data_IF_754884782849
#
_entry.id   IF_754884782849
#
_cell.length_a   1.000
_cell.length_b   1.000
_cell.length_c   1.000
_cell.angle_alpha   90.00
_cell.angle_beta   90.00
_cell.angle_gamma   90.00
#
_symmetry.space_group_name_H-M   'P 1'
#
loop_
_entity.id
_entity.type
_entity.pdbx_description
1 polymer ?
#
# COMPACT_ATOMS: atom_id res chain seq x y z
N UNK A 1 19.64 -29.07 26.64
CA UNK A 1 18.53 -29.48 27.24
C UNK A 1 16.91 -28.85 26.41
N UNK A 2 16.23 -29.84 25.40
CA UNK A 2 15.13 -29.32 25.39
C UNK A 2 14.53 -28.34 24.53
N UNK A 3 14.13 -29.23 23.24
CA UNK A 3 13.85 -28.08 22.14
C UNK A 3 12.68 -27.60 22.26
N UNK A 4 11.96 -26.30 21.58
CA UNK A 4 10.68 -26.22 20.43
C UNK A 4 11.07 -25.13 19.34
N UNK A 5 10.74 -25.21 18.35
CA UNK A 5 10.80 -24.44 16.91
C UNK A 5 9.63 -23.89 16.94
N UNK A 6 9.45 -22.31 16.51
CA UNK A 6 8.32 -21.65 15.35
C UNK A 6 9.31 -21.60 14.32
N UNK A 7 8.71 -21.44 12.92
CA UNK A 7 9.03 -21.30 11.65
C UNK A 7 9.72 -20.12 11.41
N UNK A 8 10.84 -19.91 11.06
CA UNK A 8 11.51 -18.54 10.24
C UNK A 8 10.75 -19.04 8.57
N UNK A 9 9.70 -18.60 8.18
CA UNK A 9 9.23 -18.56 6.82
C UNK A 9 10.59 -17.79 6.42
N UNK A 10 11.05 -18.45 5.14
CA UNK A 10 12.08 -18.28 4.72
C UNK A 10 12.63 -16.75 3.78
N UNK A 11 14.01 -16.60 4.35
CA UNK A 11 14.36 -14.95 3.68
C UNK A 11 14.57 -15.20 1.91
N UNK A 12 13.52 -14.48 1.17
CA UNK A 12 13.68 -14.68 -0.63
C UNK A 12 15.44 -14.78 -0.93
N UNK A 13 16.50 -14.39 -0.38
CA UNK A 13 18.18 -14.81 -0.92
C UNK A 13 18.10 -16.11 -1.21
N UNK A 14 17.56 -16.77 -0.34
CA UNK A 14 17.99 -18.45 -0.34
C UNK A 14 17.11 -19.00 -2.01
N UNK A 15 16.00 -18.19 -2.43
CA UNK A 15 16.14 -18.60 -4.23
C UNK A 15 16.67 -18.37 -5.52
N UNK A 16 17.78 -17.23 -5.07
CA UNK A 16 18.87 -16.86 -6.07
C UNK A 16 19.85 -17.77 -6.13
N UNK A 17 19.79 -18.25 -4.72
CA UNK A 17 21.39 -19.22 -4.72
C UNK A 17 20.92 -21.01 -5.46
N UNK A 18 19.52 -21.23 -5.44
CA UNK A 18 19.34 -22.22 -6.45
C UNK A 18 18.78 -22.25 -7.55
N UNK A 19 18.95 -21.05 -8.04
CA UNK A 19 18.61 -21.12 -10.22
C UNK A 19 20.16 -21.20 -10.62
N UNK A 20 21.16 -21.30 -9.74
CA UNK A 20 22.68 -21.40 -10.31
C UNK A 20 23.35 -22.90 -10.17
N UNK A 21 22.42 -23.91 -9.45
CA UNK A 21 23.01 -25.18 -9.43
C UNK A 21 22.56 -26.19 -10.29
N UNK A 22 23.40 -26.49 -11.36
CA UNK A 22 22.85 -27.29 -12.41
C UNK A 22 22.42 -28.70 -12.23
N UNK A 23 22.16 -28.72 -11.27
CA UNK A 23 21.42 -30.20 -10.87
C UNK A 23 19.93 -30.24 -10.07
N UNK A 24 19.42 -29.47 -10.50
CA UNK A 24 17.80 -29.54 -10.08
C UNK A 24 17.05 -29.22 -11.26
N UNK A 25 17.18 -30.20 -12.41
CA UNK A 25 16.08 -30.49 -13.64
C UNK A 25 15.19 -31.25 -12.59
N UNK A 26 13.59 -30.49 -11.99
CA UNK A 26 12.66 -30.99 -12.78
C UNK A 26 11.19 -30.22 -13.43
N UNK A 27 11.17 -31.34 -14.52
CA UNK A 27 10.50 -30.80 -15.57
C UNK A 27 8.92 -30.80 -14.62
N UNK A 28 9.05 -29.08 -14.90
CA UNK A 28 7.49 -28.57 -14.79
C UNK A 28 7.85 -27.80 -16.63
N UNK A 29 6.93 -27.87 -17.26
CA UNK A 29 7.46 -27.68 -18.70
C UNK A 29 6.39 -26.26 -18.95
N UNK A 30 6.69 -24.79 -17.94
CA UNK A 30 6.26 -23.35 -18.44
C UNK A 30 7.12 -22.80 -18.43
N UNK A 31 7.91 -23.02 -19.47
CA UNK A 31 8.97 -22.15 -20.66
C UNK A 31 8.20 -21.00 -20.46
N UNK A 32 8.36 -19.83 -19.54
CA UNK A 32 7.52 -18.28 -19.65
C UNK A 32 8.09 -17.95 -20.17
N UNK A 33 8.31 -17.87 -21.97
CA UNK A 33 9.66 -17.57 -23.01
C UNK A 33 9.58 -15.81 -22.97
N UNK A 34 8.63 -15.58 -22.31
CA UNK A 34 8.50 -13.69 -22.17
C UNK A 34 9.18 -13.14 -20.94
N UNK A 35 10.48 -13.21 -20.61
CA UNK A 35 10.37 -11.95 -19.39
C UNK A 35 10.02 -10.74 -19.09
N UNK A 36 9.27 -10.44 -20.40
CA UNK A 36 8.28 -9.66 -20.41
C UNK A 36 7.21 -9.56 -19.79
N UNK A 37 6.85 -10.74 -19.86
CA UNK A 37 5.42 -11.39 -19.54
C UNK A 37 5.14 -11.25 -17.76
N UNK A 38 6.44 -12.28 -17.71
CA UNK A 38 6.71 -12.55 -16.36
C UNK A 38 6.69 -11.10 -15.40
N UNK A 39 7.32 -10.29 -15.92
CA UNK A 39 7.83 -9.10 -15.01
C UNK A 39 6.55 -7.99 -15.32
N UNK A 40 5.84 -8.12 -16.11
CA UNK A 40 4.51 -7.65 -16.38
C UNK A 40 3.56 -8.38 -15.45
N UNK A 41 3.71 -10.10 -14.99
CA UNK A 41 2.90 -10.39 -14.53
C UNK A 41 2.87 -10.19 -12.45
N UNK A 42 4.43 -9.95 -12.19
CA UNK A 42 5.17 -9.74 -11.43
C UNK A 42 4.65 -7.80 -10.98
N UNK A 43 4.86 -7.11 -11.53
CA UNK A 43 4.33 -5.30 -11.92
C UNK A 43 2.75 -5.38 -10.97
N UNK A 44 2.36 -6.37 -11.81
CA UNK A 44 0.78 -6.61 -11.59
C UNK A 44 0.40 -6.88 -10.11
N UNK A 45 1.41 -8.18 -10.11
CA UNK A 45 0.72 -8.89 -8.74
C UNK A 45 2.02 -8.14 -7.80
N UNK A 46 2.80 -6.99 -7.88
CA UNK A 46 3.46 -6.61 -6.80
C UNK A 46 2.16 -5.47 -6.06
N UNK A 47 2.08 -6.30 -4.86
CA UNK A 47 0.93 -5.70 -3.94
C UNK A 47 0.00 -4.62 -4.45
N UNK A 48 -1.10 -5.14 -4.68
CA UNK A 48 -1.97 -3.77 -4.69
C UNK A 48 -2.21 -4.10 -3.43
N UNK A 49 -2.23 -2.67 -3.08
CA UNK A 49 -1.96 -2.19 -1.87
C UNK A 49 -3.05 -0.93 -1.58
N UNK A 50 -4.34 -1.49 -0.57
CA UNK A 50 -5.29 -1.15 0.04
C UNK A 50 -5.55 -0.34 1.14
N UNK A 51 -5.89 1.13 0.47
CA UNK A 51 -5.65 2.10 1.01
C UNK A 51 -6.80 2.52 2.13
N UNK A 52 -7.17 2.65 3.14
CA UNK A 52 -8.59 3.41 3.59
C UNK A 52 -8.61 4.77 3.99
N UNK A 53 -9.44 5.49 3.50
CA UNK A 53 -9.79 6.74 3.02
C UNK A 53 -11.08 7.62 4.04
N UNK A 54 -11.07 8.78 4.96
CA UNK A 54 -12.27 9.05 5.41
C UNK A 54 -12.97 10.08 4.26
N UNK A 55 -14.05 9.94 3.47
CA UNK A 55 -14.85 10.73 2.81
C UNK A 55 -15.79 11.51 3.18
N UNK A 56 -16.01 12.68 3.42
CA UNK A 56 -16.89 13.45 3.60
C UNK A 56 -18.10 13.62 2.43
N UNK A 57 -19.19 13.49 2.56
CA UNK A 57 -20.26 13.00 1.84
C UNK A 57 -21.62 14.18 2.19
N UNK A 58 -21.25 15.09 3.40
CA UNK A 58 -22.45 16.06 3.79
C UNK A 58 -21.61 17.53 4.50
N UNK A 59 -21.95 18.64 3.96
CA UNK A 59 -21.47 19.66 5.01
C UNK A 59 -21.47 19.53 6.33
N UNK A 60 -21.16 19.32 7.18
CA UNK A 60 -21.55 19.80 8.99
C UNK A 60 -22.39 20.40 9.22
N UNK A 61 -23.47 20.67 9.48
CA UNK A 61 -24.48 21.08 10.03
C UNK A 61 -24.55 21.07 11.80
N UNK A 62 -24.11 22.31 12.08
CA UNK A 62 -23.85 22.65 13.66
C UNK A 62 -22.58 21.40 13.87
N UNK A 63 -23.01 20.42 14.98
CA UNK A 63 -21.85 19.39 15.44
C UNK A 63 -21.62 18.17 14.34
N UNK A 64 -20.51 17.98 13.86
CA UNK A 64 -20.56 17.10 13.11
C UNK A 64 -20.82 15.38 13.30
N UNK A 65 -21.60 14.98 12.63
CA UNK A 65 -22.17 13.43 13.03
C UNK A 65 -21.19 12.62 12.04
N UNK A 66 -21.54 11.48 13.13
CA UNK A 66 -20.59 10.04 12.18
C UNK A 66 -21.28 9.82 10.46
N UNK A 67 -22.91 10.44 10.38
CA UNK A 67 -23.17 9.96 9.02
C UNK A 67 -22.82 10.85 8.30
N UNK A 68 -21.96 12.05 8.53
CA UNK A 68 -21.63 13.06 7.63
C UNK A 68 -20.05 12.27 6.46
N UNK A 69 -19.16 11.47 7.37
CA UNK A 69 -18.34 10.78 6.83
C UNK A 69 -18.25 9.04 6.58
N UNK A 70 -17.89 9.10 5.30
CA UNK A 70 -18.07 7.32 5.22
C UNK A 70 -16.25 7.06 5.56
N UNK A 71 -15.84 5.79 5.53
CA UNK A 71 -14.95 5.13 5.34
C UNK A 71 -14.55 4.36 3.98
N UNK A 72 -13.87 4.34 3.08
CA UNK A 72 -14.09 3.74 1.73
C UNK A 72 -12.52 3.04 1.64
N UNK A 73 -12.46 2.38 1.36
CA UNK A 73 -11.46 1.32 0.65
C UNK A 73 -11.19 1.80 -0.59
N UNK A 74 -9.88 2.00 -0.63
CA UNK A 74 -9.31 2.13 -2.47
C UNK A 74 -7.88 0.99 -2.47
N UNK A 75 -8.15 1.37 -3.91
CA UNK A 75 -6.82 0.17 -4.25
C UNK A 75 -5.90 0.95 -5.03
N UNK A 76 -4.29 1.68 -4.08
CA UNK A 76 -3.54 2.16 -4.89
C UNK A 76 -2.90 1.93 -6.25
N UNK A 77 -2.54 2.90 -7.03
CA UNK A 77 -2.25 2.09 -8.28
C UNK A 77 -0.42 2.47 -7.92
N UNK A 78 0.01 1.64 -8.67
CA UNK A 78 1.65 1.21 -8.82
C UNK A 78 2.48 2.60 -8.64
N UNK A 79 3.35 3.01 -7.30
CA UNK A 79 4.37 4.02 -7.15
C UNK A 79 4.98 4.80 -8.81
N UNK A 80 4.89 6.19 -9.09
CA UNK A 80 5.35 6.83 -10.25
C UNK A 80 6.58 7.35 -9.58
N UNK A 81 7.45 7.89 -10.64
CA UNK A 81 8.63 8.44 -10.64
C UNK A 81 8.45 9.67 -9.95
N UNK A 82 9.45 10.55 -8.67
CA UNK A 82 9.07 11.27 -8.24
C UNK A 82 8.09 11.06 -6.56
N UNK A 83 7.48 10.01 -6.48
CA UNK A 83 6.54 9.80 -5.16
C UNK A 83 7.02 8.45 -4.81
N UNK A 84 6.15 8.84 -3.37
CA UNK A 84 6.50 7.89 -2.16
C UNK A 84 4.95 7.72 -1.53
N UNK A 85 5.16 6.25 -1.25
CA UNK A 85 4.03 5.37 -0.56
C UNK A 85 4.54 5.94 0.57
N UNK A 86 3.78 6.01 1.32
CA UNK A 86 3.59 6.27 3.17
C UNK A 86 2.16 5.25 3.99
N UNK A 87 2.54 4.64 4.77
CA UNK A 87 1.70 4.14 6.19
C UNK A 87 1.64 5.46 7.15
N UNK A 88 0.34 5.76 7.10
CA UNK A 88 0.00 6.70 8.73
C UNK A 88 -0.06 5.39 9.63
N UNK A 89 1.00 5.92 10.63
CA UNK A 89 0.81 5.80 11.60
C UNK A 89 0.06 6.89 12.99
N UNK A 90 -0.20 7.86 12.79
CA UNK A 90 -0.97 8.89 13.35
C UNK A 90 -1.26 9.89 12.61
N UNK A 91 -2.72 10.21 12.91
CA UNK A 91 -3.25 11.53 12.17
C UNK A 91 -3.89 12.31 12.96
N UNK A 92 -3.62 13.54 12.61
CA UNK A 92 -3.98 15.06 13.59
C UNK A 92 -5.75 14.91 13.19
N UNK A 93 -6.25 15.57 14.70
CA UNK A 93 -7.74 16.10 14.20
C UNK A 93 -7.83 17.17 14.77
N UNK A 94 -7.51 18.57 13.89
CA UNK A 94 -7.32 20.18 13.88
C UNK A 94 -8.99 20.56 13.63
N UNK A 95 -8.97 21.85 14.51
CA UNK A 95 -10.23 22.87 14.48
C UNK A 95 -10.24 23.27 13.08
N UNK A 96 -9.18 23.31 12.31
CA UNK A 96 -9.35 23.84 10.74
C UNK A 96 -10.00 23.08 9.99
N UNK A 97 -10.02 21.90 9.91
CA UNK A 97 -10.53 21.01 9.43
C UNK A 97 -12.73 20.87 9.46
N UNK A 98 -12.58 21.79 10.55
CA UNK A 98 -14.28 22.13 10.54
C UNK A 98 -14.41 23.67 9.75
N UNK A 99 -13.09 24.49 9.82
CA UNK A 99 -13.42 25.87 9.13
C UNK A 99 -13.19 25.41 7.52
N UNK A 100 -12.66 24.83 6.94
CA UNK A 100 -12.41 24.51 5.42
C UNK A 100 -13.87 23.41 4.84
N UNK A 101 -14.54 22.96 5.76
CA UNK A 101 -15.69 21.99 5.38
C UNK A 101 -16.60 23.03 4.28
N UNK A 102 -17.18 24.08 4.36
CA UNK A 102 -18.01 24.69 3.56
C UNK A 102 -16.99 25.36 2.66
N UNK A 103 -16.24 25.33 2.36
CA UNK A 103 -15.21 25.62 1.12
C UNK A 103 -15.02 24.50 -0.08
N UNK A 104 -15.22 23.59 0.45
CA UNK A 104 -14.70 21.85 -0.15
C UNK A 104 -15.58 21.17 -1.30
N UNK A 105 -16.05 21.18 -2.50
CA UNK A 105 -16.77 20.21 -2.82
C UNK A 105 -16.98 19.35 -2.43
N UNK A 106 -18.30 18.53 -1.99
CA UNK A 106 -18.77 17.28 -1.96
C UNK A 106 -18.95 16.53 -3.15
N UNK A 107 -18.60 15.26 -2.88
CA UNK A 107 -17.62 14.43 -2.35
C UNK A 107 -16.16 14.91 -1.81
N UNK A 108 -15.91 14.99 -0.27
CA UNK A 108 -14.05 15.36 -0.75
C UNK A 108 -13.45 14.05 0.54
N UNK A 109 -12.25 14.18 -0.28
CA UNK A 109 -11.45 13.02 0.97
C UNK A 109 -11.14 14.33 1.87
N UNK A 110 -11.42 13.79 3.48
CA UNK A 110 -10.76 13.86 4.72
C UNK A 110 -9.11 14.48 4.23
N UNK A 111 -8.64 15.82 4.78
CA UNK A 111 -7.28 15.74 4.68
C UNK A 111 -6.86 16.32 6.25
N UNK A 112 -5.83 16.06 6.65
CA UNK A 112 -4.85 16.38 7.96
C UNK A 112 -3.57 16.70 7.62
N UNK A 113 -2.71 16.86 9.08
CA UNK A 113 -1.75 16.29 9.24
C UNK A 113 -1.49 15.26 9.85
N UNK A 114 -0.36 14.36 9.38
CA UNK A 114 -0.25 12.96 9.81
C UNK A 114 1.52 12.53 9.77
N UNK A 115 1.74 12.03 10.95
CA UNK A 115 3.25 11.11 11.02
C UNK A 115 3.03 9.95 10.05
N UNK A 116 3.88 9.79 9.09
CA UNK A 116 3.80 8.06 8.32
C UNK A 116 5.11 7.55 8.01
N UNK A 117 5.06 6.38 8.22
CA UNK A 117 6.58 5.31 7.80
C UNK A 117 6.64 5.18 6.32
N UNK A 118 7.46 5.90 5.42
CA UNK A 118 7.77 5.61 4.33
C UNK A 118 7.63 4.19 3.73
N UNK A 119 7.22 3.36 3.25
CA UNK A 119 7.42 2.21 2.89
C UNK A 119 7.70 1.64 1.58
N UNK A 120 7.75 2.96 0.76
CA UNK A 120 8.44 2.80 -1.05
C UNK A 120 8.66 3.96 -1.31
N UNK A 121 9.77 4.41 -2.58
CA UNK A 121 10.03 5.93 -2.26
C UNK A 121 11.02 5.84 -3.75
N UNK A 122 10.52 6.71 -4.80
CA UNK A 122 10.75 6.20 -6.26
C UNK A 122 11.64 8.29 -6.48
N UNK A 123 12.30 8.76 -5.81
CA UNK A 123 12.76 9.53 -5.65
C UNK A 123 14.23 9.35 -6.60
N UNK A 124 14.20 10.18 -7.91
CA UNK A 124 15.87 10.24 -9.06
C UNK A 124 16.87 10.99 -7.75
N UNK A 125 17.74 9.90 -7.49
CA UNK A 125 19.13 10.57 -6.92
C UNK A 125 19.40 11.99 -7.50
#
# INVERSE_FOLDING_TARGET
MGRRYVRKDASPMRMLEAANNPCYTWENNIRFRDKELVSLLFETLANMVKARKYVVTKHFSGVPKRTDIKIVEEELPPLQDGQILAKAEFISVDLYLRAYNSSKTIPYDQFSYQVAEVIECKHPD
#
